data_IF_595075177130
#
_entry.id   IF_595075177130
#
_cell.length_a   1.000
_cell.length_b   1.000
_cell.length_c   1.000
_cell.angle_alpha   90.00
_cell.angle_beta   90.00
_cell.angle_gamma   90.00
#
_symmetry.space_group_name_H-M   'P 1'
#
loop_
_entity.id
_entity.type
_entity.pdbx_description
1 polymer ?
#
# COMPACT_ATOMS: atom_id res chain seq x y z
N UNK A 1 12.53 14.08 -4.85
CA UNK A 1 12.35 11.87 -4.77
C UNK A 1 11.51 12.01 -3.89
N UNK A 2 10.76 11.00 -3.69
CA UNK A 2 9.50 10.30 -2.98
C UNK A 2 10.27 8.36 -2.89
N UNK A 3 10.18 7.86 -2.12
CA UNK A 3 10.09 6.60 -1.80
C UNK A 3 9.04 6.37 -0.62
N UNK A 4 8.03 5.01 -0.79
CA UNK A 4 7.56 4.51 0.27
C UNK A 4 7.78 3.61 1.02
N UNK A 5 8.19 3.44 1.68
CA UNK A 5 9.08 2.31 2.70
C UNK A 5 8.06 1.81 3.23
N UNK A 6 7.94 0.19 3.99
CA UNK A 6 6.90 -0.15 4.74
C UNK A 6 7.60 0.07 6.43
N UNK A 7 7.06 0.76 7.02
CA UNK A 7 6.99 1.18 8.37
C UNK A 7 6.09 0.05 9.03
N UNK A 8 7.31 -0.41 10.08
CA UNK A 8 6.42 -1.13 11.67
C UNK A 8 6.46 -0.22 12.63
N UNK A 9 5.66 -0.62 13.33
CA UNK A 9 5.71 0.65 14.80
C UNK A 9 6.63 0.25 15.61
N UNK A 10 7.13 1.59 16.24
CA UNK A 10 8.52 0.96 17.21
C UNK A 10 7.74 0.82 18.58
N UNK A 11 7.93 -0.02 19.18
CA UNK A 11 7.93 -0.73 20.29
C UNK A 11 6.90 -0.11 21.46
N UNK A 12 6.09 -0.68 22.40
CA UNK A 12 5.03 -0.41 23.49
C UNK A 12 3.44 -0.54 22.91
N UNK A 13 3.58 -0.46 21.35
CA UNK A 13 2.75 -1.33 20.53
C UNK A 13 3.39 -2.69 20.12
N UNK A 14 3.26 -3.34 21.23
CA UNK A 14 3.07 -4.99 19.92
C UNK A 14 2.64 -4.75 18.76
N UNK A 15 3.71 -4.56 17.73
CA UNK A 15 4.78 -5.71 17.60
C UNK A 15 5.83 -4.72 16.20
N UNK A 16 6.77 -5.25 16.37
CA UNK A 16 7.88 -5.10 14.80
C UNK A 16 8.23 -7.00 14.79
N UNK A 17 7.59 -7.29 13.65
CA UNK A 17 8.54 -8.23 12.76
C UNK A 17 8.72 -9.78 13.63
N UNK A 18 7.61 -10.70 14.32
CA UNK A 18 7.75 -11.89 14.47
C UNK A 18 6.32 -12.09 14.03
N UNK A 19 6.48 -13.79 13.12
CA UNK A 19 5.21 -14.26 13.45
C UNK A 19 4.72 -14.36 15.05
N UNK A 20 4.07 -13.53 15.57
CA UNK A 20 3.47 -14.23 17.24
C UNK A 20 2.72 -15.40 16.43
N UNK A 21 2.76 -16.29 18.06
CA UNK A 21 2.56 -17.75 17.74
C UNK A 21 0.84 -17.92 17.46
N UNK A 22 0.54 -17.38 16.53
CA UNK A 22 -0.91 -17.32 16.11
C UNK A 22 -1.08 -17.14 14.73
N UNK A 23 -0.09 -17.04 13.90
CA UNK A 23 0.20 -16.97 12.32
C UNK A 23 -0.76 -15.41 11.81
N UNK A 24 -1.13 -14.81 12.84
CA UNK A 24 -1.51 -13.20 12.26
C UNK A 24 -0.32 -12.24 11.63
N UNK A 25 -0.49 -11.94 11.09
CA UNK A 25 0.90 -10.59 10.56
C UNK A 25 0.36 -9.61 11.32
N UNK A 26 1.85 -8.81 11.44
CA UNK A 26 1.67 -7.60 11.90
C UNK A 26 1.49 -6.28 11.07
N UNK A 27 0.11 -5.41 11.61
CA UNK A 27 0.07 -4.29 10.63
C UNK A 27 0.88 -3.48 10.09
N UNK A 28 1.43 -3.35 8.83
CA UNK A 28 2.11 -2.99 8.19
C UNK A 28 1.79 -1.32 7.54
N UNK A 29 2.27 -0.42 8.30
CA UNK A 29 1.96 0.98 7.71
C UNK A 29 2.81 1.75 6.34
N UNK A 30 2.21 2.20 5.77
CA UNK A 30 3.16 2.97 4.55
C UNK A 30 3.57 3.96 5.28
N UNK A 31 5.04 4.61 5.15
CA UNK A 31 6.09 5.25 5.01
C UNK A 31 6.35 6.10 4.37
N UNK A 32 6.80 7.59 4.13
CA UNK A 32 7.70 8.54 3.28
C UNK A 32 9.01 8.17 3.48
N UNK A 33 9.32 8.51 2.86
CA UNK A 33 10.61 9.06 2.55
C UNK A 33 10.97 10.22 1.58
N UNK A 34 11.99 11.37 1.88
CA UNK A 34 12.41 13.16 1.00
C UNK A 34 13.99 13.04 0.44
N UNK A 35 14.15 12.96 -0.47
CA UNK A 35 15.16 13.47 -0.91
C UNK A 35 14.97 14.43 -2.06
N UNK A 36 16.11 15.44 -2.29
CA UNK A 36 16.32 16.26 -3.23
C UNK A 36 16.85 15.70 -4.35
N UNK A 37 17.68 14.62 -4.27
CA UNK A 37 18.18 13.67 -5.20
C UNK A 37 17.76 12.45 -5.09
N UNK A 38 17.79 11.35 -6.70
CA UNK A 38 18.04 10.25 -5.82
C UNK A 38 19.41 9.39 -4.95
N UNK A 39 20.60 10.23 -4.74
CA UNK A 39 21.66 9.84 -4.34
C UNK A 39 21.27 10.25 -2.45
N UNK A 40 20.17 10.45 -2.35
CA UNK A 40 20.02 11.54 -1.13
C UNK A 40 20.44 12.67 -0.79
N UNK A 41 20.76 12.69 0.55
CA UNK A 41 20.48 12.30 1.70
C UNK A 41 18.57 12.23 1.73
N UNK A 42 18.24 10.94 2.11
CA UNK A 42 16.62 10.38 2.83
C UNK A 42 16.16 11.19 4.34
N UNK A 43 15.35 11.40 4.30
CA UNK A 43 14.41 12.05 5.23
C UNK A 43 13.56 11.51 5.31
N UNK A 44 13.58 11.05 6.56
CA UNK A 44 11.84 10.08 6.87
C UNK A 44 10.68 10.98 7.26
N UNK A 45 9.46 10.87 7.00
CA UNK A 45 8.33 11.88 7.18
C UNK A 45 7.73 11.07 9.08
N UNK A 46 8.00 11.80 9.86
CA UNK A 46 7.90 11.36 11.32
C UNK A 46 6.44 10.73 11.37
N UNK A 47 5.31 10.85 10.33
CA UNK A 47 4.16 9.98 10.63
C UNK A 47 3.78 9.20 9.40
N UNK A 48 3.37 8.01 9.86
CA UNK A 48 2.98 6.94 8.51
C UNK A 48 2.15 8.03 7.75
N UNK A 49 1.65 7.55 6.32
CA UNK A 49 0.94 8.57 5.43
C UNK A 49 -0.44 8.47 5.26
N UNK A 50 -0.76 7.18 6.30
CA UNK A 50 -2.15 6.90 6.69
C UNK A 50 -1.85 5.74 7.56
N UNK A 51 -3.26 5.64 8.43
CA UNK A 51 -3.37 4.36 9.08
C UNK A 51 -3.94 3.11 7.88
N UNK A 52 -3.55 2.31 6.95
CA UNK A 52 -3.57 1.08 6.67
C UNK A 52 -2.64 0.20 6.30
N UNK A 53 -3.24 -1.27 6.32
CA UNK A 53 -2.53 -2.19 6.59
C UNK A 53 -2.33 -2.96 5.22
N UNK A 54 -0.72 -1.98 4.55
CA UNK A 54 -0.60 -2.25 3.07
C UNK A 54 0.88 -2.57 3.19
N UNK A 55 1.14 -3.26 1.89
CA UNK A 55 2.74 -3.46 1.44
C UNK A 55 2.32 -3.28 -0.13
N UNK A 56 3.79 -3.51 -0.61
CA UNK A 56 4.23 -3.83 -2.06
C UNK A 56 4.11 -1.91 -2.60
N UNK A 57 4.69 -1.02 -1.82
CA UNK A 57 4.24 0.25 -2.46
C UNK A 57 5.07 0.33 -4.39
N UNK A 58 4.28 0.78 -5.28
CA UNK A 58 4.21 1.52 -6.31
C UNK A 58 4.18 2.97 -6.63
N UNK A 59 5.03 3.57 -6.68
CA UNK A 59 4.55 5.24 -6.70
C UNK A 59 4.92 5.83 -7.91
N UNK A 60 4.55 6.71 -8.72
CA UNK A 60 4.50 7.41 -10.01
C UNK A 60 4.13 8.76 -9.20
N UNK A 61 5.16 9.59 -10.36
CA UNK A 61 4.29 11.31 -10.30
C UNK A 61 3.35 11.71 -11.43
N UNK A 62 2.72 12.40 -11.51
CA UNK A 62 1.72 13.27 -12.51
C UNK A 62 1.81 14.37 -12.39
N UNK A 63 1.16 15.40 -13.26
CA UNK A 63 1.22 16.55 -13.41
C UNK A 63 -0.06 17.08 -12.36
N UNK A 64 -0.49 15.88 -11.95
CA UNK A 64 -1.57 15.87 -11.01
C UNK A 64 -0.98 15.68 -9.29
N UNK A 65 -0.04 15.27 -9.42
CA UNK A 65 0.51 14.84 -7.85
C UNK A 65 1.00 13.56 -8.03
N UNK A 66 1.51 13.45 -7.16
CA UNK A 66 2.15 11.83 -6.25
C UNK A 66 0.47 10.62 -6.70
N UNK A 67 1.16 9.07 -6.91
CA UNK A 67 0.17 8.28 -7.24
C UNK A 67 0.84 7.23 -6.45
N UNK A 68 -0.05 6.36 -5.92
CA UNK A 68 0.73 5.19 -5.59
C UNK A 68 -0.55 3.93 -5.06
N UNK A 69 -0.11 3.05 -5.80
CA UNK A 69 -0.54 1.87 -6.17
C UNK A 69 -0.24 0.56 -4.55
N UNK A 70 -0.91 -0.67 -4.04
CA UNK A 70 -0.28 -1.08 -2.76
C UNK A 70 -1.22 -2.30 -3.24
N UNK A 71 -0.70 -3.19 -1.92
CA UNK A 71 -1.72 -4.21 -1.69
C UNK A 71 -1.99 -4.30 -0.48
N UNK A 72 -3.40 -4.35 -0.41
CA UNK A 72 -3.73 -4.42 0.90
C UNK A 72 -3.75 -5.51 1.30
N UNK A 73 -3.00 -5.83 2.59
CA UNK A 73 -3.02 -6.90 3.19
C UNK A 73 -4.39 -7.35 4.63
N UNK A 74 -5.61 -6.48 4.27
CA UNK A 74 -6.73 -6.71 5.59
C UNK A 74 -6.93 -8.18 5.52
N UNK A 75 -6.65 -9.07 6.21
CA UNK A 75 -7.30 -10.31 5.99
C UNK A 75 -8.85 -10.50 6.80
N UNK A 76 -9.24 -9.48 6.67
CA UNK A 76 -10.81 -9.47 6.78
C UNK A 76 -11.63 -10.29 5.54
N UNK A 77 -12.58 -11.37 5.51
CA UNK A 77 -13.03 -12.56 4.36
C UNK A 77 -13.25 -11.35 3.22
N UNK A 78 -14.15 -10.49 3.20
CA UNK A 78 -14.49 -9.40 2.42
C UNK A 78 -13.43 -8.66 1.74
N UNK A 79 -11.92 -8.22 2.49
CA UNK A 79 -11.03 -7.70 1.94
C UNK A 79 -10.13 -9.23 1.30
N UNK A 80 -10.15 -10.12 1.54
CA UNK A 80 -9.47 -11.31 0.70
C UNK A 80 -9.88 -11.09 -0.40
N UNK A 81 -11.09 -10.60 -1.23
CA UNK A 81 -11.74 -10.24 -2.49
C UNK A 81 -11.54 -8.83 -3.07
N UNK A 82 -10.14 -7.78 -2.36
CA UNK A 82 -9.85 -6.73 -2.20
C UNK A 82 -8.51 -6.57 -2.60
N UNK A 83 -7.15 -7.00 -3.10
CA UNK A 83 -6.29 -6.86 -3.10
C UNK A 83 -5.20 -5.35 -3.28
N UNK A 84 -5.63 -4.74 -4.23
CA UNK A 84 -5.17 -3.85 -4.81
C UNK A 84 -6.06 -2.41 -4.40
N UNK A 85 -5.35 -1.58 -3.38
CA UNK A 85 -5.24 -0.55 -2.95
C UNK A 85 -4.94 0.48 -3.77
N UNK A 86 -5.76 1.96 -4.08
CA UNK A 86 -4.59 2.97 -4.61
C UNK A 86 -5.35 4.38 -3.58
N UNK A 87 -3.80 5.46 -3.11
CA UNK A 87 -3.19 6.86 -2.79
C UNK A 87 -3.43 7.91 -4.03
N UNK A 88 -3.54 8.54 -3.60
CA UNK A 88 -2.96 9.89 -3.84
C UNK A 88 -3.24 11.17 -2.89
N UNK A 89 -2.22 12.08 -3.95
CA UNK A 89 -1.72 13.15 -2.81
C UNK A 89 -1.78 14.15 -4.29
N UNK A 90 -2.27 15.52 -3.83
CA UNK A 90 -1.96 16.36 -5.10
C UNK A 90 -1.00 17.07 -4.58
N UNK A 91 -0.40 17.03 -3.14
CA UNK A 91 0.90 18.49 -2.75
C UNK A 91 1.95 17.67 -2.31
N UNK A 92 2.52 17.00 -3.57
CA UNK A 92 3.76 16.38 -3.57
C UNK A 92 3.96 15.10 -2.43
N UNK A 93 2.94 14.49 -1.57
CA UNK A 93 3.19 13.55 -0.78
C UNK A 93 2.89 14.03 0.97
N UNK A 94 2.40 15.43 0.77
CA UNK A 94 2.04 16.05 2.29
C UNK A 94 0.57 15.69 2.78
N UNK A 95 -0.46 15.42 1.96
CA UNK A 95 -1.56 14.92 2.24
C UNK A 95 -2.13 13.83 1.02
N UNK A 96 -2.54 13.02 2.06
CA UNK A 96 -2.90 11.43 1.20
C UNK A 96 -4.63 11.34 1.05
N UNK A 97 -4.85 11.04 0.09
CA UNK A 97 -6.66 10.68 0.13
C UNK A 97 -6.31 9.08 -0.44
N UNK A 98 -6.57 7.98 0.55
CA UNK A 98 -6.51 6.43 0.50
C UNK A 98 -8.03 6.02 -0.35
N UNK A 99 -7.78 4.84 -1.04
CA UNK A 99 -9.14 4.21 -1.19
C UNK A 99 -8.50 3.30 -0.89
N UNK A 100 -8.92 2.56 -0.46
CA UNK A 100 -9.47 0.77 0.11
C UNK A 100 -10.58 -0.15 -1.16
N UNK A 101 -10.67 1.04 -2.13
CA UNK A 101 -11.63 -0.08 -3.28
C UNK A 101 -10.67 -0.67 -3.78
N UNK A 102 -11.22 -1.59 -4.91
CA UNK A 102 -10.24 -2.38 -5.79
C UNK A 102 -9.64 -1.27 -6.91
N UNK A 103 -8.41 -1.22 -6.73
CA UNK A 103 -7.84 -0.58 -7.85
C UNK A 103 -7.75 -0.85 -9.12
N UNK A 104 -8.21 -2.09 -9.62
CA UNK A 104 -8.03 -2.54 -10.51
C UNK A 104 -8.76 -4.21 -10.98
N UNK A 105 -10.16 -4.16 -11.88
CA UNK A 105 -10.81 -5.37 -11.81
C UNK A 105 -10.12 -6.91 -11.94
N UNK A 106 -10.74 -7.95 -11.44
CA UNK A 106 -10.44 -8.68 -11.11
C UNK A 106 -11.02 -10.49 -11.97
N UNK A 107 -11.66 -9.32 -12.66
CA UNK A 107 -12.53 -10.25 -13.75
C UNK A 107 -11.95 -10.05 -15.39
N UNK A 108 -11.79 -11.09 -16.10
CA UNK A 108 -11.58 -10.91 -17.38
C UNK A 108 -12.76 -11.42 -18.10
N UNK A 109 -13.00 -10.76 -18.90
CA UNK A 109 -14.27 -10.73 -20.01
C UNK A 109 -13.38 -11.49 -21.19
N UNK A 110 -13.96 -12.38 -21.86
CA UNK A 110 -13.69 -13.11 -22.87
C UNK A 110 -14.66 -13.17 -23.57
N UNK A 111 -14.05 -12.94 -25.07
CA UNK A 111 -14.77 -12.88 -26.07
C UNK A 111 -16.02 -13.64 -26.50
N UNK A 112 -16.29 -14.56 -25.74
CA UNK A 112 -17.51 -15.48 -25.67
C UNK A 112 -18.38 -14.64 -25.24
N UNK A 113 -18.07 -13.40 -24.04
CA UNK A 113 -18.69 -12.88 -23.24
C UNK A 113 -18.91 -13.55 -22.00
N UNK A 114 -18.00 -14.70 -21.74
CA UNK A 114 -18.10 -15.07 -20.45
C UNK A 114 -17.03 -14.22 -19.58
N UNK A 115 -16.60 -14.68 -18.25
CA UNK A 115 -16.06 -13.54 -17.33
C UNK A 115 -15.08 -15.14 -16.56
N UNK A 116 -13.99 -14.76 -16.21
CA UNK A 116 -12.79 -15.49 -15.45
C UNK A 116 -12.58 -14.67 -14.15
N UNK A 117 -12.91 -14.77 -13.08
CA UNK A 117 -12.05 -14.23 -11.94
C UNK A 117 -10.74 -14.84 -12.18
N UNK A 118 -9.50 -13.98 -12.16
CA UNK A 118 -8.23 -13.91 -11.49
C UNK A 118 -8.22 -13.86 -9.83
N UNK A 119 -7.59 -15.53 -9.63
CA UNK A 119 -6.77 -15.54 -8.47
C UNK A 119 -6.22 -15.14 -8.59
N UNK A 120 -6.44 -14.04 -7.46
CA UNK A 120 -5.24 -12.90 -6.51
C UNK A 120 -4.65 -13.97 -5.31
N UNK A 121 -2.94 -14.06 -6.02
CA UNK A 121 -2.01 -15.03 -5.49
C UNK A 121 -0.59 -13.87 -4.70
N UNK A 122 -0.80 -14.43 -3.85
CA UNK A 122 0.25 -13.59 -2.87
C UNK A 122 1.63 -13.91 -3.40
N UNK A 123 2.92 -13.27 -3.37
CA UNK A 123 4.45 -13.62 -3.43
C UNK A 123 4.94 -14.58 -1.67
#
# INVERSE_FOLDING_TARGET
VLVGYRGTRCCCNAIIGAWSSTGEHEPETPGLLRAASWTGPYVRTEQPIFDADVEDMFMWTSARGVHMLMHSQDNAHFNHERRGAYAFSADAGVSWNFSAREAWPTHLALDDCSSTKLAKRQR
#
